data_IF_783948364060
#
_entry.id   IF_783948364060
#
_cell.length_a   1.000
_cell.length_b   1.000
_cell.length_c   1.000
_cell.angle_alpha   90.00
_cell.angle_beta   90.00
_cell.angle_gamma   90.00
#
_symmetry.space_group_name_H-M   'P 1'
#
loop_
_entity.id
_entity.type
_entity.pdbx_description
1 polymer ?
#
# COMPACT_ATOMS: atom_id res chain seq x y z
N UNK A 1 43.51 2.84 -33.27
CA UNK A 1 43.13 3.54 -32.78
C UNK A 1 43.15 3.57 -30.77
N UNK A 2 44.05 3.51 -29.92
CA UNK A 2 43.39 3.85 -28.81
C UNK A 2 43.33 4.92 -28.50
N UNK A 3 42.35 5.30 -27.79
CA UNK A 3 42.62 7.03 -27.35
C UNK A 3 42.15 6.06 -25.41
N UNK A 4 43.24 6.27 -24.56
CA UNK A 4 42.32 5.85 -23.12
C UNK A 4 42.94 7.40 -22.66
N UNK A 5 41.80 7.46 -21.77
CA UNK A 5 42.36 8.64 -20.74
C UNK A 5 40.66 8.73 -19.85
N UNK A 6 42.24 7.69 -18.04
CA UNK A 6 42.72 8.52 -17.78
C UNK A 6 41.87 9.28 -16.56
N UNK A 7 41.91 8.44 -15.16
CA UNK A 7 42.08 9.31 -14.03
C UNK A 7 41.10 10.29 -13.53
N UNK A 8 40.43 9.79 -12.02
CA UNK A 8 39.87 10.67 -11.40
C UNK A 8 39.29 10.08 -9.90
N UNK A 9 39.94 9.57 -9.18
CA UNK A 9 39.57 9.71 -8.10
C UNK A 9 40.56 10.92 -6.82
N UNK A 10 39.78 11.47 -6.23
CA UNK A 10 40.43 11.77 -4.93
C UNK A 10 39.16 12.38 -3.80
N UNK A 11 38.69 11.65 -3.33
CA UNK A 11 37.80 11.96 -1.94
C UNK A 11 37.95 13.69 -1.37
N UNK A 12 36.64 14.34 -1.53
CA UNK A 12 37.04 15.44 -0.48
C UNK A 12 35.47 15.33 0.47
N UNK A 13 35.81 15.20 1.33
CA UNK A 13 35.50 15.61 3.00
C UNK A 13 34.57 17.35 2.80
N UNK A 14 33.58 17.54 3.21
CA UNK A 14 32.96 19.37 3.84
C UNK A 14 32.30 18.57 4.84
N UNK A 15 32.85 18.23 5.81
CA UNK A 15 32.31 18.60 6.73
C UNK A 15 32.52 19.60 7.27
N UNK A 16 31.66 20.67 7.10
CA UNK A 16 31.48 22.16 7.78
C UNK A 16 31.64 22.23 9.03
N UNK A 17 32.27 22.89 9.85
CA UNK A 17 32.78 23.13 10.88
C UNK A 17 31.51 23.09 11.85
N UNK A 18 31.60 22.85 13.01
CA UNK A 18 31.73 23.46 14.43
C UNK A 18 31.27 24.99 14.06
N UNK A 19 30.83 25.92 15.22
CA UNK A 19 30.75 26.66 16.07
C UNK A 19 29.47 26.81 16.90
N UNK A 20 29.82 27.02 18.14
CA UNK A 20 29.19 28.26 19.18
C UNK A 20 27.31 28.12 19.04
N UNK A 21 26.96 27.56 20.61
CA UNK A 21 27.60 28.56 21.97
C UNK A 21 26.84 27.51 23.35
N UNK A 22 27.70 27.37 23.98
CA UNK A 22 27.56 27.06 25.59
C UNK A 22 26.49 27.91 25.88
N UNK A 23 25.04 27.35 25.90
CA UNK A 23 23.97 28.34 26.83
C UNK A 23 24.10 27.45 28.27
N UNK A 24 24.31 28.19 28.76
CA UNK A 24 24.25 28.35 30.56
C UNK A 24 22.70 27.64 30.77
N UNK A 25 23.40 26.73 31.67
CA UNK A 25 22.68 25.71 33.31
C UNK A 25 21.92 27.26 33.97
N UNK A 26 20.22 26.91 33.88
CA UNK A 26 19.61 27.87 34.28
C UNK A 26 18.46 26.52 35.09
N UNK A 27 18.45 26.36 36.12
CA UNK A 27 17.60 25.29 36.94
C UNK A 27 15.84 25.94 37.07
N UNK A 28 14.91 25.22 36.95
CA UNK A 28 13.78 25.34 37.52
C UNK A 28 12.71 26.42 37.34
N UNK A 29 11.37 25.99 37.30
CA UNK A 29 10.58 25.58 37.63
C UNK A 29 9.11 24.87 36.69
N UNK A 30 8.75 24.07 35.96
CA UNK A 30 6.82 24.09 35.82
C UNK A 30 6.89 25.38 35.14
N UNK A 31 6.37 24.51 33.69
CA UNK A 31 5.45 25.43 33.49
C UNK A 31 4.79 24.22 32.64
N UNK A 32 4.06 23.78 33.21
CA UNK A 32 2.89 22.37 32.95
C UNK A 32 1.94 23.24 31.72
N UNK A 33 2.59 23.31 30.99
CA UNK A 33 2.10 23.86 29.30
C UNK A 33 1.69 22.73 28.77
N UNK A 34 -0.16 22.50 28.67
CA UNK A 34 -1.23 21.23 28.04
C UNK A 34 -0.39 21.39 26.61
N UNK A 35 -0.02 20.55 25.86
CA UNK A 35 0.04 20.63 25.03
C UNK A 35 -0.36 18.79 24.58
N UNK A 36 -1.43 18.50 25.19
CA UNK A 36 -1.92 16.86 24.73
C UNK A 36 -2.46 17.37 22.65
N UNK A 37 -1.77 17.12 22.20
CA UNK A 37 -1.86 16.93 20.46
C UNK A 37 -2.44 15.63 20.84
N UNK A 38 -3.51 14.95 21.06
CA UNK A 38 -4.19 14.31 20.80
C UNK A 38 -3.99 13.92 19.35
N UNK A 39 -3.50 12.68 18.71
CA UNK A 39 -3.38 12.54 17.53
C UNK A 39 -4.75 11.79 17.31
N UNK A 40 -5.30 12.63 16.39
CA UNK A 40 -6.46 11.75 15.67
C UNK A 40 -5.58 11.46 14.22
N UNK A 41 -5.09 10.01 14.40
CA UNK A 41 -5.21 9.79 13.15
C UNK A 41 -6.31 8.92 12.77
N UNK A 42 -6.99 9.53 12.00
CA UNK A 42 -8.04 8.96 11.37
C UNK A 42 -7.77 7.75 10.54
N UNK A 43 -8.48 6.38 10.63
CA UNK A 43 -8.44 5.66 9.48
C UNK A 43 -8.72 6.19 8.37
N UNK A 44 -7.40 6.39 7.37
CA UNK A 44 -7.31 6.24 6.14
C UNK A 44 -8.24 5.11 5.66
N UNK A 45 -9.83 5.97 5.19
CA UNK A 45 -10.80 4.60 5.14
C UNK A 45 -10.60 4.74 3.42
N UNK A 46 -9.89 3.95 2.75
CA UNK A 46 -10.25 3.58 1.34
C UNK A 46 -8.91 2.85 0.76
N UNK A 47 -7.30 3.11 1.57
CA UNK A 47 -6.31 2.22 0.87
C UNK A 47 -6.04 1.23 1.53
N UNK A 48 -5.98 0.01 0.62
CA UNK A 48 -5.53 -1.46 0.80
C UNK A 48 -3.77 -1.27 1.47
N UNK A 49 -3.28 -1.78 2.55
CA UNK A 49 -2.22 -1.29 3.21
C UNK A 49 -0.75 -2.33 2.39
N UNK A 50 -1.03 -1.82 1.01
CA UNK A 50 0.34 -2.45 -0.08
C UNK A 50 1.60 -1.90 -0.06
N UNK A 51 2.01 -1.30 1.38
CA UNK A 51 3.11 -0.59 1.48
C UNK A 51 4.07 -1.92 1.71
N UNK A 52 5.22 -1.71 1.46
CA UNK A 52 6.21 -2.76 1.62
C UNK A 52 5.81 -4.12 0.90
N UNK A 53 4.96 -4.32 -0.24
CA UNK A 53 4.59 -5.61 -0.92
C UNK A 53 5.56 -5.65 -2.02
N UNK A 54 6.53 -6.62 -2.49
CA UNK A 54 7.18 -6.87 -3.29
C UNK A 54 6.74 -7.06 -4.33
N UNK A 55 7.92 -6.91 -5.57
CA UNK A 55 7.19 -6.84 -7.16
C UNK A 55 7.17 -8.64 -7.35
N UNK A 56 7.93 -9.53 -6.50
CA UNK A 56 7.46 -11.17 -6.67
C UNK A 56 5.96 -11.06 -5.99
N UNK A 57 6.19 -10.90 -4.67
CA UNK A 57 4.53 -10.95 -4.18
C UNK A 57 3.27 -10.58 -5.08
N UNK A 58 3.43 -9.24 -5.87
CA UNK A 58 2.14 -8.84 -6.72
C UNK A 58 2.35 -9.80 -7.78
N UNK A 59 3.31 -10.22 -8.17
CA UNK A 59 3.41 -11.50 -9.34
C UNK A 59 3.02 -12.28 -8.83
N UNK A 60 3.26 -13.17 -8.01
CA UNK A 60 2.71 -14.46 -7.33
C UNK A 60 1.20 -13.90 -6.97
N UNK A 61 0.61 -13.41 -6.74
CA UNK A 61 -1.31 -12.61 -6.49
C UNK A 61 -1.96 -12.96 -7.92
N UNK A 62 -0.44 -12.10 -8.83
CA UNK A 62 -1.42 -11.70 -10.31
C UNK A 62 -1.62 -13.34 -11.20
N UNK A 63 -0.46 -14.44 -10.76
CA UNK A 63 -1.17 -15.87 -10.93
C UNK A 63 -2.08 -16.39 -10.24
N UNK A 64 -2.48 -15.95 -9.01
CA UNK A 64 -3.68 -16.10 -8.37
C UNK A 64 -4.79 -15.66 -9.01
N UNK A 65 -4.89 -14.23 -9.39
CA UNK A 65 -5.83 -13.38 -10.54
C UNK A 65 -6.20 -14.80 -10.91
N UNK A 66 -5.41 -14.57 -12.24
CA UNK A 66 -5.49 -15.08 -13.21
C UNK A 66 -5.82 -16.98 -13.28
N UNK A 67 -5.94 -17.37 -12.42
CA UNK A 67 -6.71 -18.97 -12.49
C UNK A 67 -7.99 -18.90 -11.78
N UNK A 68 -8.16 -18.04 -10.90
CA UNK A 68 -9.84 -17.71 -10.00
C UNK A 68 -10.72 -16.59 -10.52
N UNK A 69 -9.98 -15.81 -9.46
CA UNK A 69 -10.70 -14.07 -9.68
C UNK A 69 -11.33 -14.27 -11.46
N UNK A 70 -10.26 -14.16 -12.28
CA UNK A 70 -10.66 -13.89 -14.16
C UNK A 70 -11.70 -14.66 -14.28
N UNK A 71 -12.01 -15.92 -13.61
CA UNK A 71 -12.92 -16.73 -14.22
C UNK A 71 -14.42 -15.62 -14.37
N UNK A 72 -14.57 -14.56 -13.23
CA UNK A 72 -16.15 -13.91 -13.43
C UNK A 72 -15.62 -12.14 -13.48
N UNK A 73 -14.32 -11.83 -13.04
CA UNK A 73 -14.02 -10.38 -13.13
C UNK A 73 -13.46 -9.63 -14.23
N UNK A 74 -13.11 -11.26 -15.50
CA UNK A 74 -12.66 -10.04 -16.73
C UNK A 74 -14.14 -9.60 -17.90
N UNK A 75 -15.08 -10.59 -17.63
CA UNK A 75 -16.26 -10.65 -18.72
C UNK A 75 -17.66 -10.09 -17.56
N UNK A 76 -17.57 -9.92 -16.31
CA UNK A 76 -18.43 -9.58 -15.44
C UNK A 76 -19.29 -10.65 -15.58
N UNK A 77 -18.92 -12.31 -15.45
CA UNK A 77 -19.78 -13.20 -15.37
C UNK A 77 -20.67 -13.11 -14.21
N UNK A 78 -22.16 -13.76 -14.12
CA UNK A 78 -22.91 -13.63 -13.09
C UNK A 78 -23.43 -12.29 -12.49
N UNK A 79 -22.96 -10.90 -13.28
CA UNK A 79 -22.82 -9.34 -12.74
C UNK A 79 -21.70 -9.01 -11.52
N UNK A 80 -20.17 -9.72 -12.01
CA UNK A 80 -19.14 -9.53 -11.56
C UNK A 80 -18.50 -8.04 -11.55
N UNK A 81 -18.30 -7.20 -11.02
CA UNK A 81 -17.68 -6.48 -11.17
C UNK A 81 -16.17 -6.28 -11.83
N UNK A 82 -16.15 -5.74 -13.47
CA UNK A 82 -14.91 -6.38 -14.22
C UNK A 82 -13.72 -5.19 -13.64
N UNK A 83 -12.80 -6.18 -14.31
CA UNK A 83 -11.34 -5.38 -13.39
C UNK A 83 -11.37 -4.18 -14.54
N UNK A 84 -10.68 -2.88 -13.82
CA UNK A 84 -10.70 -1.51 -14.41
C UNK A 84 -12.13 -0.72 -14.31
N UNK A 85 -12.96 -1.94 -14.16
CA UNK A 85 -14.54 -0.46 -14.11
C UNK A 85 -14.63 0.39 -12.69
N UNK A 86 -13.65 1.64 -12.74
CA UNK A 86 -14.02 2.10 -12.28
C UNK A 86 -15.42 2.95 -11.59
N UNK A 87 -16.42 2.67 -11.98
CA UNK A 87 -17.61 3.02 -12.21
C UNK A 87 -18.23 2.08 -11.04
N UNK A 88 -18.33 0.65 -11.63
CA UNK A 88 -18.57 -0.06 -10.85
C UNK A 88 -18.17 -0.31 -9.11
N UNK A 89 -16.97 0.07 -9.36
CA UNK A 89 -15.49 -0.19 -8.21
C UNK A 89 -15.94 1.29 -6.88
N UNK A 90 -16.02 2.15 -7.62
CA UNK A 90 -16.09 3.41 -6.87
C UNK A 90 -17.33 3.08 -5.38
N UNK A 91 -18.57 2.29 -5.63
CA UNK A 91 -19.56 2.27 -4.82
C UNK A 91 -18.93 1.07 -3.69
N UNK A 92 -17.80 0.19 -4.60
CA UNK A 92 -17.58 -0.73 -3.77
C UNK A 92 -16.58 -0.32 -2.77
N UNK A 93 -15.80 0.49 -3.19
CA UNK A 93 -14.11 1.01 -2.46
C UNK A 93 -14.78 2.00 -1.40
N UNK A 94 -15.88 3.04 -1.70
CA UNK A 94 -16.31 3.49 -0.38
C UNK A 94 -17.05 2.57 0.68
N UNK A 95 -17.26 1.51 0.81
CA UNK A 95 -17.25 0.76 2.24
C UNK A 95 -16.47 0.44 2.47
N UNK A 96 -14.74 0.28 2.16
CA UNK A 96 -13.57 0.33 2.59
C UNK A 96 -13.11 -0.95 2.52
N UNK A 97 -12.07 -1.32 2.88
CA UNK A 97 -11.24 -1.80 2.28
C UNK A 97 -11.65 -3.46 3.42
N UNK A 98 -12.00 -3.33 4.75
CA UNK A 98 -11.78 -4.08 5.59
C UNK A 98 -13.83 -5.12 5.13
N UNK A 99 -14.38 -4.22 4.77
CA UNK A 99 -15.37 -5.03 4.29
C UNK A 99 -15.20 -5.65 2.56
N UNK A 100 -14.36 -4.90 1.97
CA UNK A 100 -14.60 -5.76 0.86
C UNK A 100 -13.29 -7.22 0.97
N UNK A 101 -12.85 -6.99 2.25
CA UNK A 101 -11.85 -8.29 2.22
C UNK A 101 -12.75 -9.06 2.71
N UNK A 102 -13.51 -9.27 3.93
CA UNK A 102 -14.85 -9.90 4.69
C UNK A 102 -15.96 -10.54 3.19
N UNK A 103 -16.00 -9.76 2.34
CA UNK A 103 -16.93 -10.36 1.81
C UNK A 103 -16.31 -11.28 0.41
N UNK A 104 -14.29 -10.97 0.20
CA UNK A 104 -13.79 -11.90 -0.54
C UNK A 104 -13.67 -13.03 0.38
N UNK A 105 -13.03 -13.42 1.53
CA UNK A 105 -13.21 -14.15 2.64
C UNK A 105 -14.40 -15.29 2.80
N UNK A 106 -15.72 -14.68 2.95
CA UNK A 106 -16.80 -15.35 3.37
C UNK A 106 -17.79 -15.58 2.27
N UNK A 107 -17.71 -15.51 0.46
CA UNK A 107 -18.41 -15.10 0.07
C UNK A 107 -19.63 -13.82 -0.33
N UNK A 108 -20.19 -13.38 -1.07
CA UNK A 108 -20.75 -12.26 -1.61
C UNK A 108 -22.03 -12.10 -2.47
N UNK A 109 -23.12 -12.36 -2.19
CA UNK A 109 -23.82 -12.56 -3.49
C UNK A 109 -23.48 -14.08 -4.38
N UNK A 110 -23.17 -13.70 -5.25
CA UNK A 110 -23.29 -15.07 -6.33
C UNK A 110 -21.15 -15.07 -6.61
N UNK A 111 -20.44 -14.62 -5.41
CA UNK A 111 -19.35 -14.69 -5.49
C UNK A 111 -19.02 -15.49 -4.55
N UNK A 112 -18.27 -16.64 -4.94
CA UNK A 112 -18.18 -17.72 -3.81
C UNK A 112 -16.94 -17.57 -2.62
N UNK A 113 -17.11 -18.37 -1.47
CA UNK A 113 -16.35 -17.92 -0.62
C UNK A 113 -14.86 -17.89 -1.28
N UNK A 114 -13.69 -16.92 -0.80
CA UNK A 114 -12.40 -17.64 -1.14
C UNK A 114 -11.92 -16.95 -2.91
N UNK A 115 -13.11 -16.66 -3.40
CA UNK A 115 -13.67 -16.39 -5.05
C UNK A 115 -12.50 -17.70 -5.61
N UNK A 116 -12.72 -18.86 -5.67
CA UNK A 116 -12.26 -20.11 -5.97
C UNK A 116 -10.48 -20.02 -5.78
N UNK A 117 -9.56 -19.02 -4.66
CA UNK A 117 -8.63 -18.96 -3.74
C UNK A 117 -8.04 -19.73 -3.21
N UNK A 118 -8.20 -21.05 -3.37
CA UNK A 118 -7.58 -21.35 -1.76
C UNK A 118 -6.74 -21.69 -0.98
N UNK A 119 -5.90 -20.99 -1.70
CA UNK A 119 -4.17 -21.02 -1.67
C UNK A 119 -4.27 -19.35 -1.38
N UNK A 120 -4.76 -18.02 -1.81
CA UNK A 120 -5.13 -16.82 -1.35
C UNK A 120 -4.42 -16.37 -0.11
N UNK A 121 -3.48 -15.63 0.59
CA UNK A 121 -3.49 -14.85 1.37
C UNK A 121 -4.79 -13.82 1.76
N UNK A 122 -4.85 -12.72 2.89
CA UNK A 122 -5.28 -11.94 2.88
C UNK A 122 -4.40 -10.76 2.33
N UNK A 123 -3.02 -10.84 2.17
CA UNK A 123 -2.39 -9.84 1.32
C UNK A 123 -2.44 -10.15 -0.21
N UNK A 124 -2.80 -11.25 -0.58
CA UNK A 124 -3.05 -11.76 -2.23
C UNK A 124 -4.36 -10.71 -1.95
N UNK A 125 -5.38 -11.13 -1.45
CA UNK A 125 -6.88 -10.47 -1.62
C UNK A 125 -6.77 -9.00 -1.62
N UNK A 126 -5.58 -8.24 -0.67
CA UNK A 126 -5.52 -7.02 -1.13
C UNK A 126 -5.03 -6.46 -2.14
N UNK A 127 -3.86 -7.30 -2.78
CA UNK A 127 -3.07 -6.97 -3.82
C UNK A 127 -4.39 -7.27 -4.92
N UNK A 128 -4.89 -7.93 -5.46
CA UNK A 128 -5.63 -8.34 -6.07
C UNK A 128 -7.30 -7.40 -6.45
N UNK A 129 -7.68 -6.97 -4.87
CA UNK A 129 -8.71 -6.26 -5.50
C UNK A 129 -8.36 -4.86 -5.75
N UNK A 130 -7.00 -4.68 -5.21
CA UNK A 130 -6.29 -3.34 -5.54
C UNK A 130 -6.33 -3.09 -7.24
N UNK A 131 -5.59 -4.23 -7.64
CA UNK A 131 -5.85 -4.62 -8.58
C UNK A 131 -6.81 -4.60 -9.71
N UNK A 132 -7.90 -4.86 -9.41
CA UNK A 132 -9.41 -4.98 -10.18
C UNK A 132 -10.04 -3.62 -9.95
N UNK A 133 -10.03 -2.88 -9.00
CA UNK A 133 -10.86 -1.96 -8.55
C UNK A 133 -10.02 -0.41 -9.53
N UNK A 134 -8.59 -0.66 -9.86
CA UNK A 134 -8.02 -0.12 -10.57
C UNK A 134 -7.10 1.19 -9.59
N UNK A 135 -7.25 1.14 -8.05
CA UNK A 135 -6.97 1.95 -7.47
C UNK A 135 -5.48 2.15 -6.72
N UNK A 136 -4.74 1.08 -7.32
CA UNK A 136 -3.97 0.87 -7.36
C UNK A 136 -2.89 1.70 -8.24
N UNK A 137 -2.48 3.27 -7.71
CA UNK A 137 -1.27 4.33 -8.25
C UNK A 137 -0.17 3.10 -7.73
#
# INVERSE_FOLDING_TARGET
MAIMTKSGILSIQSTSETRNTIISLRSLPTMLFFSLLSGCSAPESGNFPLEGISVEQKTASMEKWSRSCALCHVNGEGGAPRVGDRENWQPRLEQGTEILLTHTFQGFNRMPPLGYCMDCSETDFAVLIDFMSGSGR
#
